data_IF_530296466712
#
_entry.id   IF_530296466712
#
_cell.length_a   1.000
_cell.length_b   1.000
_cell.length_c   1.000
_cell.angle_alpha   90.00
_cell.angle_beta   90.00
_cell.angle_gamma   90.00
#
_symmetry.space_group_name_H-M   'P 1'
#
loop_
_entity.id
_entity.type
_entity.pdbx_description
1 polymer ?
#
# COMPACT_ATOMS: atom_id res chain seq x y z
N UNK A 1 7.53 40.87 26.15
CA UNK A 1 6.51 40.47 27.67
C UNK A 1 5.42 40.29 27.13
N UNK A 2 4.60 39.51 28.11
CA UNK A 2 3.13 38.85 27.72
C UNK A 2 2.14 39.81 27.31
N UNK A 3 2.31 41.00 27.58
CA UNK A 3 1.50 42.03 27.08
C UNK A 3 1.73 42.39 25.72
N UNK A 4 2.56 42.67 25.40
CA UNK A 4 3.18 43.16 23.96
C UNK A 4 2.74 42.01 23.34
N UNK A 5 2.57 40.41 23.70
CA UNK A 5 2.47 39.67 22.41
C UNK A 5 0.70 39.63 22.25
N UNK A 6 -0.53 39.77 23.65
CA UNK A 6 -1.50 40.36 23.69
C UNK A 6 -2.20 41.22 22.91
N UNK A 7 -0.89 42.14 23.04
CA UNK A 7 -1.59 43.73 22.27
C UNK A 7 -1.63 43.34 20.66
N UNK A 8 -0.52 42.78 20.50
CA UNK A 8 0.00 42.22 18.90
C UNK A 8 -1.25 41.37 18.25
N UNK A 9 -1.43 40.68 19.65
CA UNK A 9 -2.70 39.84 19.00
C UNK A 9 -4.12 40.38 18.76
N UNK A 10 -3.85 41.25 19.54
CA UNK A 10 -5.80 42.25 19.35
C UNK A 10 -5.44 42.93 18.52
N UNK A 11 -4.90 43.63 17.45
CA UNK A 11 -4.45 44.34 16.05
C UNK A 11 -4.99 42.88 15.12
N UNK A 12 -4.66 41.79 15.34
CA UNK A 12 -5.44 40.81 14.49
C UNK A 12 -6.49 40.02 14.60
N UNK A 13 -7.16 40.84 15.48
CA UNK A 13 -8.65 40.43 16.19
C UNK A 13 -9.47 40.13 14.91
N UNK A 14 -9.82 39.15 14.57
CA UNK A 14 -10.91 39.20 13.43
C UNK A 14 -10.72 38.40 11.88
N UNK A 15 -9.15 38.76 12.24
CA UNK A 15 -8.11 38.37 10.76
C UNK A 15 -7.22 37.12 10.52
N UNK A 16 -7.13 36.30 12.16
CA UNK A 16 -6.27 35.20 12.12
C UNK A 16 -6.89 34.32 13.40
N UNK A 17 -7.48 33.26 12.85
CA UNK A 17 -7.73 32.04 14.06
C UNK A 17 -6.32 31.57 14.46
N UNK A 18 -6.12 32.09 15.75
CA UNK A 18 -5.15 32.12 16.53
C UNK A 18 -4.79 30.67 17.59
N UNK A 19 -4.21 29.82 16.86
CA UNK A 19 -4.51 28.21 18.05
C UNK A 19 -3.07 28.37 18.96
N UNK A 20 -1.86 28.54 18.18
CA UNK A 20 -0.34 28.41 18.74
C UNK A 20 0.06 29.59 18.66
N UNK A 21 0.91 30.14 19.24
CA UNK A 21 2.21 31.38 18.78
C UNK A 21 3.56 30.59 18.78
N UNK A 22 4.21 30.59 17.71
CA UNK A 22 5.58 29.83 17.28
C UNK A 22 6.62 30.57 17.49
N UNK A 23 7.55 30.57 19.18
CA UNK A 23 8.48 31.76 19.27
C UNK A 23 9.89 31.29 17.94
N UNK A 24 10.32 32.51 17.32
CA UNK A 24 11.35 32.36 16.60
C UNK A 24 12.60 33.45 16.61
N UNK A 25 13.60 32.64 16.78
CA UNK A 25 15.08 33.68 16.51
C UNK A 25 15.67 33.04 15.70
N UNK A 26 15.72 34.35 15.10
CA UNK A 26 16.84 34.14 13.45
C UNK A 26 16.23 33.00 12.55
N UNK A 27 14.63 33.13 11.88
CA UNK A 27 14.18 32.37 12.13
C UNK A 27 13.76 30.93 12.52
N UNK A 28 14.76 30.23 13.78
CA UNK A 28 14.69 29.32 14.19
C UNK A 28 13.98 29.15 15.00
N UNK A 29 13.48 27.59 14.82
CA UNK A 29 11.96 27.60 15.93
C UNK A 29 12.21 27.43 17.45
N UNK A 30 12.33 28.45 18.50
CA UNK A 30 12.60 28.22 19.76
C UNK A 30 11.91 27.22 20.59
N UNK A 31 10.46 27.78 20.42
CA UNK A 31 9.27 27.47 21.48
C UNK A 31 8.17 27.42 20.83
N UNK A 32 7.07 26.95 21.50
CA UNK A 32 5.07 27.22 21.61
C UNK A 32 4.37 27.32 22.59
N UNK A 33 3.95 28.59 22.79
CA UNK A 33 2.51 29.10 23.48
C UNK A 33 1.70 28.82 23.24
N UNK A 34 0.78 28.37 24.24
CA UNK A 34 -0.67 27.76 23.98
C UNK A 34 -1.37 29.67 24.53
N UNK A 35 -2.32 30.07 23.38
CA UNK A 35 -3.15 31.25 24.00
C UNK A 35 -3.40 31.66 25.37
N UNK A 36 -3.90 30.35 25.64
CA UNK A 36 -4.66 30.10 27.10
C UNK A 36 -3.54 30.57 28.41
N UNK A 37 -2.07 29.82 28.13
CA UNK A 37 -0.81 30.14 29.07
C UNK A 37 -0.81 31.37 28.94
N UNK A 38 -0.76 32.38 27.79
CA UNK A 38 -1.04 34.06 28.12
C UNK A 38 -2.02 34.82 28.61
N UNK A 39 -3.41 34.32 28.28
CA UNK A 39 -4.31 34.66 29.40
C UNK A 39 -4.21 34.48 31.04
N UNK A 40 -3.48 33.65 31.32
CA UNK A 40 -3.01 33.39 33.06
C UNK A 40 -2.27 33.79 33.42
N UNK A 41 -1.18 33.88 32.71
CA UNK A 41 0.41 34.81 32.74
C UNK A 41 0.10 36.34 32.91
N UNK A 42 1.21 36.85 33.68
CA UNK A 42 1.28 38.43 34.10
C UNK A 42 1.46 39.10 33.22
N UNK A 43 0.99 40.35 32.96
CA UNK A 43 1.61 40.92 31.78
C UNK A 43 2.73 41.35 31.30
N UNK A 44 3.78 41.69 33.16
CA UNK A 44 5.25 41.84 32.77
C UNK A 44 6.28 40.37 32.94
N UNK A 45 5.17 39.36 32.68
CA UNK A 45 6.03 38.07 32.11
C UNK A 45 6.49 37.66 31.15
N UNK A 46 7.56 37.08 31.07
CA UNK A 46 8.56 36.89 29.62
C UNK A 46 7.95 35.74 29.18
N UNK A 47 7.75 36.05 27.56
CA UNK A 47 7.07 34.80 26.93
C UNK A 47 8.13 33.61 26.60
N UNK A 48 9.70 34.03 27.13
CA UNK A 48 10.68 32.89 27.09
C UNK A 48 10.24 32.39 28.33
N UNK A 49 9.90 32.53 29.46
CA UNK A 49 9.19 31.68 30.33
C UNK A 49 8.05 30.82 30.65
N UNK A 50 7.30 31.37 29.56
CA UNK A 50 5.81 30.76 29.34
C UNK A 50 5.82 29.64 28.35
N UNK A 51 7.50 29.76 27.59
CA UNK A 51 7.13 28.95 26.28
C UNK A 51 7.15 27.53 26.40
N UNK A 52 6.99 26.16 25.65
CA UNK A 52 7.81 25.18 25.83
C UNK A 52 8.04 24.92 24.73
N UNK A 53 9.98 25.02 25.80
CA UNK A 53 11.01 24.91 24.34
C UNK A 53 10.89 23.21 23.69
N UNK A 54 11.70 23.20 22.43
CA UNK A 54 12.33 22.53 21.90
C UNK A 54 11.07 21.38 21.32
N UNK A 55 9.86 22.56 20.32
CA UNK A 55 8.66 21.54 20.19
C UNK A 55 8.30 21.09 18.98
N UNK A 56 7.49 19.69 19.19
CA UNK A 56 7.41 19.15 18.05
C UNK A 56 7.13 19.80 16.88
N UNK A 57 8.09 19.19 15.42
CA UNK A 57 7.95 20.10 14.40
C UNK A 57 7.85 19.02 13.19
N UNK A 58 7.10 19.22 11.87
CA UNK A 58 7.36 18.81 10.94
C UNK A 58 8.12 19.15 10.07
N UNK A 59 8.75 18.71 8.64
CA UNK A 59 9.74 19.07 7.97
C UNK A 59 9.46 19.37 6.76
N UNK A 60 9.65 20.11 5.68
CA UNK A 60 9.25 20.44 4.70
C UNK A 60 9.39 19.78 3.35
N UNK A 61 10.57 18.81 3.70
CA UNK A 61 10.92 17.71 2.43
C UNK A 61 10.25 16.62 2.98
N UNK A 62 10.14 16.12 4.13
CA UNK A 62 9.10 14.86 4.68
C UNK A 62 8.08 14.65 3.48
N UNK A 63 7.62 13.28 3.34
CA UNK A 63 6.45 12.71 2.92
C UNK A 63 5.44 12.94 3.73
N UNK A 64 4.27 13.10 2.94
CA UNK A 64 2.97 12.89 3.88
C UNK A 64 2.63 11.82 5.13
N UNK A 65 3.15 10.67 4.55
CA UNK A 65 3.08 9.17 5.29
C UNK A 65 4.29 9.71 6.41
N UNK A 66 5.05 9.80 6.38
CA UNK A 66 6.34 9.98 7.56
C UNK A 66 6.05 11.25 8.48
N UNK A 67 5.33 12.17 7.78
CA UNK A 67 5.07 13.39 8.84
C UNK A 67 3.50 13.23 9.41
N UNK A 68 2.69 12.32 9.06
CA UNK A 68 1.68 11.80 9.76
C UNK A 68 1.98 10.49 10.54
N UNK A 69 2.80 10.16 10.16
CA UNK A 69 3.21 8.86 11.59
C UNK A 69 4.50 9.46 12.48
N UNK A 70 4.52 10.68 12.56
CA UNK A 70 5.47 11.36 14.00
C UNK A 70 4.10 12.03 14.53
N UNK A 71 3.14 12.52 13.94
CA UNK A 71 2.45 13.36 14.51
C UNK A 71 0.90 12.93 14.88
N UNK A 72 0.66 11.77 14.19
CA UNK A 72 -1.03 10.93 14.76
C UNK A 72 -1.10 10.99 16.23
N UNK A 73 0.48 10.58 16.93
CA UNK A 73 0.11 10.82 17.86
C UNK A 73 0.10 11.44 19.11
N UNK A 74 0.18 12.73 18.40
CA UNK A 74 0.48 14.24 19.43
C UNK A 74 -1.06 14.86 19.31
N UNK A 75 -1.32 14.68 17.90
CA UNK A 75 -3.23 15.16 18.19
C UNK A 75 -3.13 16.53 18.41
N UNK A 76 -2.05 17.69 17.42
CA UNK A 76 -1.74 18.91 17.91
C UNK A 76 -2.28 19.74 16.74
N UNK A 77 -3.40 20.43 17.28
CA UNK A 77 -4.72 21.39 16.33
C UNK A 77 -3.82 22.43 15.59
N UNK A 78 -2.08 22.75 15.88
CA UNK A 78 -1.46 23.19 14.48
C UNK A 78 -0.08 22.56 14.94
N UNK A 79 0.85 22.38 13.52
CA UNK A 79 1.97 21.88 13.54
C UNK A 79 3.17 22.81 13.19
N UNK A 80 4.29 23.57 13.76
CA UNK A 80 4.91 24.05 13.11
C UNK A 80 5.76 23.20 11.76
N UNK A 81 6.35 23.67 10.28
CA UNK A 81 6.94 23.23 9.66
C UNK A 81 7.94 23.81 9.21
N UNK A 82 9.03 23.40 9.67
CA UNK A 82 10.21 23.93 9.84
C UNK A 82 11.36 23.17 8.53
N UNK A 83 12.19 23.88 8.16
CA UNK A 83 13.57 23.19 7.27
C UNK A 83 14.25 22.57 7.84
N UNK A 84 15.68 21.63 7.72
CA UNK A 84 16.62 20.99 8.12
C UNK A 84 17.49 21.37 8.91
N UNK A 85 17.20 22.95 8.74
CA UNK A 85 18.50 23.87 9.77
C UNK A 85 17.55 24.08 11.06
N UNK A 86 16.20 23.86 11.02
CA UNK A 86 15.37 24.16 12.43
C UNK A 86 14.61 25.61 11.78
N UNK A 87 14.69 25.81 10.87
CA UNK A 87 14.16 27.54 10.70
C UNK A 87 12.57 26.98 10.46
N UNK A 88 11.91 27.87 10.74
CA UNK A 88 10.01 27.83 10.86
C UNK A 88 9.85 28.38 9.12
N UNK A 89 9.27 27.33 8.32
CA UNK A 89 8.99 27.91 7.14
C UNK A 89 7.50 27.89 6.79
N UNK A 90 6.95 27.33 7.68
CA UNK A 90 5.21 27.59 7.56
C UNK A 90 4.67 26.89 9.01
N UNK A 91 3.49 26.89 8.92
CA UNK A 91 2.41 26.44 9.75
C UNK A 91 1.30 25.35 8.80
N UNK A 92 1.21 24.10 9.20
CA UNK A 92 0.20 22.95 8.90
C UNK A 92 -0.58 22.81 10.06
N UNK A 93 -2.04 23.47 9.67
CA UNK A 93 -3.58 22.93 10.66
C UNK A 93 -3.32 21.48 11.04
N UNK A 94 -3.89 21.17 12.21
CA UNK A 94 -4.07 19.57 12.55
C UNK A 94 -4.93 18.94 11.57
N UNK A 95 -6.30 19.75 11.63
CA UNK A 95 -7.52 19.48 10.50
C UNK A 95 -7.13 19.37 9.08
N UNK A 96 -5.96 20.22 8.18
CA UNK A 96 -5.51 20.13 6.98
C UNK A 96 -5.05 19.12 6.57
N UNK A 97 -3.65 18.62 7.87
CA UNK A 97 -3.01 17.40 7.82
C UNK A 97 -4.02 15.79 8.38
N UNK A 98 -5.05 15.90 8.11
CA UNK A 98 -5.96 14.80 8.30
C UNK A 98 -6.62 14.70 7.25
N UNK A 99 -6.96 15.98 6.65
CA UNK A 99 -8.11 16.04 5.47
C UNK A 99 -6.89 15.64 4.11
N UNK A 100 -6.02 15.97 4.61
CA UNK A 100 -4.60 15.30 3.50
C UNK A 100 -4.77 14.06 3.50
N UNK A 101 -4.25 13.10 4.46
CA UNK A 101 -4.10 12.03 5.02
C UNK A 101 -5.48 11.16 4.54
N UNK A 102 -6.58 11.70 4.59
CA UNK A 102 -8.07 11.31 4.27
C UNK A 102 -7.87 11.18 2.57
N UNK A 103 -7.55 12.31 2.30
CA UNK A 103 -7.81 12.31 0.74
C UNK A 103 -6.60 11.04 0.39
N UNK A 104 -5.60 11.19 0.80
CA UNK A 104 -4.13 10.14 0.36
C UNK A 104 -4.71 8.67 0.47
N UNK A 105 -5.76 8.34 1.55
CA UNK A 105 -6.58 7.16 2.07
C UNK A 105 -7.52 6.54 0.75
N UNK A 106 -8.09 7.94 0.98
CA UNK A 106 -9.42 7.66 -0.30
C UNK A 106 -8.68 7.06 -1.99
N UNK A 107 -7.67 7.94 -2.41
CA UNK A 107 -7.09 7.69 -3.37
C UNK A 107 -6.38 6.34 -3.38
N UNK A 108 -6.17 5.56 -2.69
CA UNK A 108 -5.40 4.22 -2.35
C UNK A 108 -5.91 3.00 -3.12
N UNK A 109 -6.91 2.99 -3.22
CA UNK A 109 -7.85 1.94 -4.07
C UNK A 109 -7.79 2.46 -5.32
N UNK A 110 -7.37 3.72 -6.24
CA UNK A 110 -7.37 3.89 -7.33
C UNK A 110 -6.29 3.72 -7.97
N UNK A 111 -4.64 3.67 -7.21
CA UNK A 111 -3.77 3.38 -7.02
C UNK A 111 -3.06 1.92 -7.64
N UNK A 112 -3.78 1.04 -7.09
CA UNK A 112 -3.75 0.19 -6.47
C UNK A 112 -4.10 -0.64 -8.32
N UNK A 113 -4.92 -0.01 -9.46
CA UNK A 113 -5.47 -0.73 -10.35
C UNK A 113 -5.30 0.00 -11.45
N UNK A 114 -4.02 0.96 -10.94
CA UNK A 114 -3.44 2.21 -11.80
C UNK A 114 -4.39 3.44 -12.47
N UNK A 115 -5.42 3.64 -11.58
CA UNK A 115 -6.01 4.48 -11.80
C UNK A 115 -4.82 5.74 -11.18
N UNK A 116 -4.59 6.82 -12.28
CA UNK A 116 -3.66 8.55 -11.63
C UNK A 116 -4.57 9.15 -11.03
N UNK A 117 -3.86 10.05 -10.22
CA UNK A 117 -4.71 10.81 -9.03
C UNK A 117 -5.72 12.06 -9.90
N UNK A 118 -5.41 12.72 -10.84
CA UNK A 118 -6.11 13.37 -11.23
C UNK A 118 -7.10 12.54 -12.04
N UNK A 119 -7.63 11.24 -12.21
CA UNK A 119 -8.47 10.89 -13.28
C UNK A 119 -9.64 11.53 -12.09
N UNK A 120 -10.55 11.40 -12.50
CA UNK A 120 -11.75 12.14 -11.46
C UNK A 120 -13.68 11.81 -12.28
N UNK A 121 -14.85 11.58 -11.52
CA UNK A 121 -15.72 11.33 -12.30
C UNK A 121 -15.93 12.48 -13.49
N UNK A 122 -15.95 13.98 -12.60
CA UNK A 122 -16.77 14.75 -13.25
C UNK A 122 -15.39 15.41 -14.56
N UNK A 123 -14.39 14.47 -14.76
CA UNK A 123 -13.57 14.86 -15.76
C UNK A 123 -13.71 14.45 -17.29
N UNK A 124 -13.45 15.02 -18.11
CA UNK A 124 -13.95 14.88 -19.60
C UNK A 124 -13.34 13.35 -19.78
N UNK A 125 -13.55 12.68 -20.73
CA UNK A 125 -13.23 10.84 -21.59
C UNK A 125 -12.12 11.22 -21.76
N UNK A 126 -12.03 11.47 -23.15
CA UNK A 126 -10.16 12.10 -23.43
C UNK A 126 -8.99 12.49 -22.19
N UNK A 127 -9.50 13.14 -21.05
CA UNK A 127 -8.38 12.91 -20.24
C UNK A 127 -8.59 11.42 -19.49
N UNK A 128 -9.91 11.23 -18.91
CA UNK A 128 -9.61 9.76 -18.16
C UNK A 128 -8.71 8.61 -19.35
N UNK A 129 -8.67 8.74 -20.30
CA UNK A 129 -8.44 7.94 -21.09
C UNK A 129 -6.82 7.88 -21.69
N UNK A 130 -6.43 8.93 -21.49
CA UNK A 130 -4.83 9.48 -21.24
C UNK A 130 -4.75 9.13 -20.18
N UNK A 131 -4.82 9.28 -18.77
CA UNK A 131 -4.67 8.90 -17.89
C UNK A 131 -4.64 7.35 -17.48
N UNK A 132 -5.60 6.75 -18.05
CA UNK A 132 -5.68 5.42 -17.50
C UNK A 132 -4.99 4.53 -18.75
N UNK A 133 -4.91 4.72 -20.21
CA UNK A 133 -3.85 4.06 -21.51
C UNK A 133 -2.57 4.00 -21.15
N UNK A 134 -1.63 4.51 -20.39
CA UNK A 134 -0.41 4.21 -20.12
C UNK A 134 -0.69 2.45 -18.74
N UNK A 135 -1.41 2.85 -17.93
CA UNK A 135 -1.67 1.42 -16.88
C UNK A 135 -2.20 0.19 -17.57
N UNK A 136 -3.35 0.79 -18.94
CA UNK A 136 -3.56 -1.02 -19.23
C UNK A 136 -2.78 -1.02 -20.31
N UNK A 137 -2.22 -0.30 -21.25
CA UNK A 137 -0.95 -0.86 -21.92
C UNK A 137 0.23 -2.02 -21.17
N UNK A 138 0.88 -1.20 -19.44
CA UNK A 138 1.44 -1.75 -18.75
C UNK A 138 0.90 -3.61 -18.20
N UNK A 139 -0.44 -3.28 -18.20
CA UNK A 139 -1.40 -4.56 -17.82
C UNK A 139 -1.61 -5.50 -19.15
N UNK A 140 -1.40 -5.13 -20.25
CA UNK A 140 -1.01 -5.79 -21.47
C UNK A 140 -0.14 -6.83 -21.23
N UNK A 141 1.10 -5.94 -21.29
CA UNK A 141 2.35 -6.65 -20.92
C UNK A 141 2.19 -7.65 -19.73
N UNK A 142 1.85 -7.04 -18.90
CA UNK A 142 1.76 -8.21 -17.53
C UNK A 142 1.50 -9.75 -18.06
N UNK A 143 0.30 -9.01 -18.61
CA UNK A 143 -0.36 -11.11 -18.67
C UNK A 143 -0.03 -11.41 -20.48
N UNK A 144 0.76 -10.37 -21.16
CA UNK A 144 1.17 -10.89 -22.48
C UNK A 144 2.64 -12.16 -21.34
N UNK A 145 3.31 -11.46 -20.89
CA UNK A 145 4.63 -12.57 -20.14
C UNK A 145 3.61 -13.53 -19.49
N UNK A 146 2.56 -13.85 -19.00
CA UNK A 146 2.03 -15.09 -18.51
C UNK A 146 1.17 -15.82 -19.85
N UNK A 147 1.13 -15.56 -20.61
CA UNK A 147 0.56 -15.77 -22.33
C UNK A 147 1.67 -16.93 -22.62
N UNK A 148 3.52 -16.44 -22.80
CA UNK A 148 4.18 -16.80 -22.82
C UNK A 148 4.66 -17.88 -22.14
N UNK A 149 4.17 -17.85 -20.71
CA UNK A 149 4.59 -19.25 -19.93
C UNK A 149 3.56 -20.51 -20.26
N UNK A 150 2.53 -20.02 -20.85
CA UNK A 150 1.51 -20.95 -21.22
C UNK A 150 1.88 -21.50 -22.37
N UNK A 151 2.42 -20.47 -23.71
CA UNK A 151 2.88 -20.56 -25.11
C UNK A 151 4.21 -21.67 -24.79
N UNK A 152 4.77 -21.37 -24.01
CA UNK A 152 6.09 -22.38 -23.77
C UNK A 152 5.39 -23.69 -23.74
N UNK A 153 4.45 -24.36 -23.39
CA UNK A 153 4.03 -25.36 -22.80
C UNK A 153 3.22 -26.01 -23.36
N UNK A 154 2.69 -25.55 -24.44
CA UNK A 154 2.03 -26.22 -25.36
C UNK A 154 1.99 -27.26 -25.61
N UNK A 155 3.37 -28.22 -25.42
CA UNK A 155 3.35 -30.10 -25.52
C UNK A 155 2.35 -30.65 -24.69
N UNK A 156 2.16 -29.37 -23.59
CA UNK A 156 1.69 -30.13 -22.09
C UNK A 156 -0.40 -30.48 -22.57
N UNK A 157 -0.39 -28.78 -22.67
CA UNK A 157 -1.22 -28.28 -23.23
C UNK A 157 -2.01 -29.17 -24.03
N UNK A 158 -1.69 -29.79 -25.12
CA UNK A 158 -2.09 -30.62 -26.17
C UNK A 158 -2.55 -32.11 -25.87
N UNK A 159 -1.26 -32.57 -25.05
CA UNK A 159 -1.73 -34.05 -24.19
C UNK A 159 -2.73 -33.56 -23.42
N UNK A 160 -2.64 -33.08 -22.59
CA UNK A 160 -4.05 -32.92 -21.44
C UNK A 160 -4.67 -31.19 -21.16
N UNK A 161 -5.63 -31.72 -22.24
CA UNK A 161 -6.14 -30.08 -22.73
C UNK A 161 -7.31 -29.40 -21.32
N UNK A 162 -7.17 -30.57 -20.62
CA UNK A 162 -8.51 -30.47 -19.57
C UNK A 162 -7.36 -29.27 -18.22
N UNK A 163 -6.21 -29.36 -18.30
CA UNK A 163 -5.16 -28.12 -17.61
C UNK A 163 -5.48 -26.47 -17.92
N UNK A 164 -5.89 -26.28 -19.30
CA UNK A 164 -6.21 -25.52 -19.50
C UNK A 164 -7.47 -24.75 -19.58
N UNK A 165 -8.39 -25.76 -18.95
CA UNK A 165 -9.16 -25.26 -18.40
C UNK A 165 -9.23 -25.07 -17.17
N UNK A 166 -8.43 -25.62 -15.79
CA UNK A 166 -7.97 -24.67 -14.88
C UNK A 166 -6.95 -23.73 -14.93
N UNK A 167 -6.57 -22.94 -16.06
CA UNK A 167 -5.54 -21.80 -15.82
C UNK A 167 -6.21 -20.74 -15.20
N UNK A 168 -7.58 -20.22 -15.77
CA UNK A 168 -8.21 -18.94 -14.81
C UNK A 168 -8.10 -19.65 -13.38
N UNK A 169 -8.60 -20.68 -12.93
CA UNK A 169 -8.83 -20.79 -11.82
C UNK A 169 -8.18 -20.96 -10.83
N UNK A 170 -6.52 -21.45 -11.27
CA UNK A 170 -5.69 -21.40 -10.35
C UNK A 170 -5.09 -19.93 -10.37
N UNK A 171 -4.94 -19.03 -11.26
CA UNK A 171 -4.45 -17.65 -11.46
C UNK A 171 -5.20 -16.81 -10.89
N UNK A 172 -6.80 -16.80 -11.17
CA UNK A 172 -7.60 -16.11 -10.16
C UNK A 172 -7.53 -16.28 -8.60
N UNK A 173 -7.44 -17.45 -7.94
CA UNK A 173 -7.35 -17.90 -6.90
C UNK A 173 -5.74 -17.18 -6.38
N UNK A 174 -4.88 -17.27 -6.97
CA UNK A 174 -3.57 -17.05 -6.32
C UNK A 174 -3.56 -15.41 -6.44
N UNK A 175 -4.07 -15.14 -7.26
CA UNK A 175 -3.85 -13.31 -7.38
C UNK A 175 -4.84 -12.57 -6.35
N UNK A 176 -6.12 -13.80 -6.03
CA UNK A 176 -6.77 -13.38 -5.07
C UNK A 176 -6.21 -13.26 -3.83
N UNK A 177 -5.28 -14.36 -3.30
CA UNK A 177 -4.74 -14.30 -2.47
C UNK A 177 -3.12 -13.56 -2.00
N UNK A 178 -3.00 -12.85 -3.33
CA UNK A 178 -1.79 -12.04 -3.00
C UNK A 178 -2.41 -10.42 -2.85
N UNK A 179 -3.39 -10.77 -2.98
CA UNK A 179 -4.37 -9.14 -3.12
C UNK A 179 -4.93 -9.01 -1.75
N UNK A 180 -5.04 -9.67 -1.22
CA UNK A 180 -5.54 -9.64 0.43
C UNK A 180 -4.36 -9.40 1.37
N UNK A 181 -2.81 -10.50 1.02
CA UNK A 181 -2.07 -10.25 1.41
C UNK A 181 -1.11 -8.68 0.77
N UNK A 182 -1.55 -8.39 0.27
CA UNK A 182 -1.28 -6.97 -0.19
C UNK A 182 -2.32 -5.85 0.68
N UNK A 183 -3.20 -5.88 0.77
CA UNK A 183 -3.77 -5.39 1.16
C UNK A 183 -3.71 -5.04 2.78
N UNK A 184 -3.40 -6.03 3.47
CA UNK A 184 -2.74 -6.35 4.52
C UNK A 184 -1.41 -5.14 5.34
N UNK A 185 -0.25 -5.45 4.24
CA UNK A 185 0.98 -4.72 4.25
C UNK A 185 0.40 -3.31 4.13
N UNK A 186 -0.05 -2.88 3.20
CA UNK A 186 -0.20 -1.54 2.83
C UNK A 186 -0.75 -0.98 4.01
N UNK A 187 -2.16 -1.68 4.40
CA UNK A 187 -2.75 -0.95 5.44
C UNK A 187 -1.71 -0.61 6.83
N UNK A 188 -0.67 -1.80 7.01
CA UNK A 188 0.47 -2.07 8.33
C UNK A 188 1.34 -0.62 8.00
N UNK A 189 1.82 -0.38 6.81
CA UNK A 189 2.56 0.66 6.01
C UNK A 189 1.97 1.94 6.33
N UNK A 190 0.88 1.80 5.86
CA UNK A 190 -0.10 3.42 6.44
C UNK A 190 -0.45 3.71 7.54
N UNK A 191 -0.28 2.90 8.36
CA UNK A 191 -0.61 2.80 9.94
C UNK A 191 0.93 2.86 10.77
N UNK A 192 2.32 2.69 9.83
CA UNK A 192 3.19 3.15 10.48
C UNK A 192 3.27 1.94 11.39
N UNK A 193 2.16 0.48 11.80
CA UNK A 193 2.82 -0.50 12.65
C UNK A 193 3.54 -1.40 11.96
N UNK A 194 4.34 -1.41 10.46
CA UNK A 194 5.36 -2.17 10.20
C UNK A 194 6.81 -1.32 10.54
N UNK A 195 7.24 -1.43 11.71
CA UNK A 195 8.51 -0.44 11.84
C UNK A 195 9.50 -1.32 11.21
N UNK A 196 10.55 -0.33 10.89
CA UNK A 196 11.47 -0.26 9.64
C UNK A 196 12.38 -1.31 9.92
N UNK A 197 12.50 -2.18 11.18
CA UNK A 197 13.00 -3.63 11.68
C UNK A 197 11.73 -4.72 11.30
N UNK A 198 10.92 -4.73 11.33
CA UNK A 198 9.97 -5.60 10.79
C UNK A 198 9.02 -5.59 9.93
N UNK A 199 10.02 -5.11 8.94
CA UNK A 199 9.86 -5.50 7.53
C UNK A 199 10.32 -6.83 7.01
N UNK A 200 10.76 -7.65 7.50
CA UNK A 200 11.87 -9.33 7.69
C UNK A 200 10.77 -10.08 7.54
N UNK A 201 11.67 -11.15 7.12
CA UNK A 201 11.43 -12.09 6.77
C UNK A 201 9.96 -12.98 7.94
N UNK A 202 9.64 -13.18 9.00
CA UNK A 202 8.74 -13.14 9.57
C UNK A 202 7.05 -12.51 8.99
N UNK A 203 7.17 -11.70 8.21
CA UNK A 203 5.96 -11.34 7.49
C UNK A 203 5.68 -11.73 6.31
N UNK A 204 6.57 -12.02 5.77
CA UNK A 204 6.67 -13.06 4.43
C UNK A 204 6.32 -14.52 4.46
N UNK A 205 6.90 -14.97 5.91
CA UNK A 205 6.50 -16.43 6.55
C UNK A 205 5.03 -16.23 6.83
N UNK A 206 4.93 -15.64 7.43
CA UNK A 206 2.70 -15.42 8.12
C UNK A 206 2.51 -15.66 6.87
N UNK A 207 2.57 -14.74 6.32
CA UNK A 207 1.85 -14.61 4.70
C UNK A 207 1.66 -15.52 3.71
N UNK A 208 2.87 -16.06 3.34
CA UNK A 208 2.79 -17.51 2.65
C UNK A 208 2.40 -18.52 3.55
N UNK A 209 2.05 -18.68 5.00
CA UNK A 209 1.44 -19.55 5.56
C UNK A 209 0.09 -19.50 5.10
N UNK A 210 -0.21 -18.67 5.56
CA UNK A 210 -1.61 -18.22 5.16
C UNK A 210 -2.11 -18.94 3.87
N UNK A 211 -1.46 -18.29 2.74
CA UNK A 211 -1.54 -19.03 1.14
C UNK A 211 -1.55 -20.18 1.53
N UNK A 212 -0.64 -21.01 1.62
CA UNK A 212 -0.02 -22.44 2.07
C UNK A 212 -1.50 -23.07 2.59
N UNK A 213 -1.90 -22.69 3.73
CA UNK A 213 -2.82 -23.32 4.49
C UNK A 213 -4.31 -23.23 3.37
N UNK A 214 -4.55 -21.73 3.11
CA UNK A 214 -5.83 -21.51 1.78
C UNK A 214 -5.65 -22.32 0.75
N UNK A 215 -4.15 -22.21 0.22
CA UNK A 215 -3.74 -22.94 -0.45
C UNK A 215 -4.37 -24.98 -0.49
N UNK A 216 -4.05 -24.90 0.83
CA UNK A 216 -4.45 -26.52 0.55
C UNK A 216 -6.05 -26.92 0.83
N UNK A 217 -6.91 -26.18 1.33
CA UNK A 217 -8.54 -26.26 1.23
C UNK A 217 -8.76 -26.05 0.00
N UNK A 218 -8.25 -24.70 -1.27
CA UNK A 218 -8.88 -24.54 -2.09
C UNK A 218 -8.41 -25.73 -3.27
N UNK A 219 -7.07 -26.38 -2.94
CA UNK A 219 -6.11 -27.07 -3.93
C UNK A 219 -6.96 -28.52 -3.91
N UNK A 220 -7.34 -28.83 -2.45
CA UNK A 220 -8.64 -30.13 -2.19
C UNK A 220 -9.36 -30.15 -2.97
N UNK A 221 -10.11 -28.98 -2.93
CA UNK A 221 -11.16 -28.76 -3.79
C UNK A 221 -11.11 -28.65 -5.25
N UNK A 222 -9.99 -27.88 -5.81
CA UNK A 222 -9.94 -27.89 -7.01
C UNK A 222 -9.26 -29.15 -7.71
N UNK A 223 -8.57 -29.52 -6.65
CA UNK A 223 -8.22 -31.53 -7.25
C UNK A 223 -9.45 -32.27 -7.40
N UNK A 224 -10.32 -31.94 -6.37
CA UNK A 224 -11.68 -32.99 -6.60
C UNK A 224 -12.81 -32.27 -7.93
N UNK A 225 -12.75 -31.14 -8.03
CA UNK A 225 -12.62 -30.46 -9.38
C UNK A 225 -12.51 -30.96 -10.83
N UNK A 226 -11.26 -31.02 -10.61
CA UNK A 226 -10.30 -31.92 -11.62
C UNK A 226 -10.54 -33.29 -11.62
N UNK A 227 -10.47 -34.04 -10.95
CA UNK A 227 -11.13 -35.47 -10.47
C UNK A 227 -12.52 -36.00 -11.42
N UNK A 228 -13.39 -34.99 -10.88
CA UNK A 228 -14.81 -35.50 -11.78
C UNK A 228 -14.97 -34.75 -13.14
N UNK A 229 -14.24 -33.75 -13.60
CA UNK A 229 -14.49 -33.32 -14.97
C UNK A 229 -13.48 -34.61 -15.46
N UNK A 230 -12.20 -34.66 -15.09
CA UNK A 230 -11.10 -36.01 -15.73
C UNK A 230 -12.08 -36.83 -15.88
N UNK A 231 -12.58 -37.45 -14.84
CA UNK A 231 -13.82 -39.01 -14.93
C UNK A 231 -14.45 -38.69 -16.17
N UNK A 232 -15.42 -37.44 -16.04
CA UNK A 232 -16.36 -37.08 -17.05
C UNK A 232 -16.17 -37.36 -18.64
N UNK A 233 -14.94 -37.09 -18.80
CA UNK A 233 -14.36 -36.56 -19.61
C UNK A 233 -13.86 -38.12 -20.51
N UNK A 234 -13.64 -39.09 -19.67
CA UNK A 234 -13.08 -40.39 -19.68
C UNK A 234 -11.66 -40.56 -19.72
N UNK A 235 -11.19 -39.51 -19.15
CA UNK A 235 -9.35 -39.08 -19.21
C UNK A 235 -8.67 -40.45 -18.56
N UNK A 236 -8.05 -41.19 -18.58
CA UNK A 236 -7.03 -42.40 -18.07
C UNK A 236 -6.29 -42.07 -16.95
N UNK A 237 -5.71 -40.52 -16.65
CA UNK A 237 -5.04 -39.41 -15.99
C UNK A 237 -5.82 -39.02 -15.13
N UNK A 238 -7.12 -39.38 -14.97
CA UNK A 238 -7.84 -38.18 -13.89
C UNK A 238 -7.54 -37.93 -12.57
N UNK A 239 -7.11 -38.90 -12.03
CA UNK A 239 -5.88 -39.03 -10.48
C UNK A 239 -4.88 -37.91 -10.30
N UNK A 240 -3.91 -38.32 -11.84
CA UNK A 240 -2.86 -37.00 -11.46
C UNK A 240 -3.11 -35.67 -12.08
N UNK A 241 -4.17 -36.06 -12.90
CA UNK A 241 -4.31 -34.21 -13.14
C UNK A 241 -4.86 -33.77 -12.01
N UNK A 242 -5.64 -34.60 -11.43
CA UNK A 242 -6.18 -33.59 -9.89
C UNK A 242 -5.23 -33.39 -9.08
N UNK A 243 -4.45 -34.35 -8.76
CA UNK A 243 -2.99 -34.13 -7.65
C UNK A 243 -2.03 -32.87 -8.11
N UNK A 244 -1.98 -32.93 -9.75
CA UNK A 244 -1.39 -31.93 -10.06
C UNK A 244 -1.94 -30.35 -10.33
N UNK A 245 -3.34 -30.61 -10.64
CA UNK A 245 -3.87 -28.76 -9.60
C UNK A 245 -4.45 -28.71 -8.79
N UNK A 246 -4.25 -29.66 -7.85
CA UNK A 246 -4.12 -29.22 -6.37
C UNK A 246 -2.77 -28.96 -5.85
N UNK A 247 -1.41 -29.12 -6.08
CA UNK A 247 -0.58 -29.28 -5.80
C UNK A 247 0.46 -28.26 -6.48
N UNK A 248 -0.23 -27.50 -7.43
CA UNK A 248 -0.56 -26.36 -7.82
C UNK A 248 -1.06 -25.07 -7.58
N UNK A 249 -2.31 -25.22 -7.02
CA UNK A 249 -3.15 -24.66 -6.17
C UNK A 249 -2.49 -24.08 -4.94
N UNK A 250 -2.00 -25.14 -4.18
CA UNK A 250 -1.03 -25.24 -2.74
C UNK A 250 0.13 -24.43 -3.15
N UNK A 251 0.71 -24.19 -3.70
CA UNK A 251 2.21 -23.69 -4.41
C UNK A 251 2.24 -22.10 -4.85
N UNK A 252 1.11 -22.10 -5.74
CA UNK A 252 0.21 -21.01 -6.32
C UNK A 252 0.28 -19.94 -4.90
N UNK A 253 -1.04 -20.31 -4.21
CA UNK A 253 -1.28 -19.14 -3.28
C UNK A 253 -0.14 -18.84 -2.37
N UNK A 254 0.45 -19.92 -1.92
CA UNK A 254 1.81 -19.93 -0.84
C UNK A 254 2.39 -18.42 -1.73
N UNK A 255 2.98 -18.77 -3.36
CA UNK A 255 3.71 -17.55 -3.48
C UNK A 255 2.93 -16.58 -3.63
N UNK A 256 1.94 -16.30 -3.80
CA UNK A 256 0.73 -15.31 -4.14
C UNK A 256 0.96 -15.08 -2.84
N UNK A 257 0.62 -14.88 -1.64
CA UNK A 257 0.75 -14.36 -0.05
C UNK A 257 2.41 -14.13 -0.08
N UNK A 258 3.04 -14.85 -0.47
CA UNK A 258 5.28 -13.99 -0.60
C UNK A 258 4.68 -12.92 -1.17
N UNK A 259 4.22 -12.97 -2.35
CA UNK A 259 4.27 -12.14 -3.17
C UNK A 259 3.64 -10.80 -2.38
N UNK A 260 2.44 -10.88 -2.44
CA UNK A 260 1.80 -9.40 -2.04
C UNK A 260 2.26 -8.99 -0.85
N UNK A 261 2.47 -9.52 0.27
CA UNK A 261 3.25 -9.05 1.15
C UNK A 261 5.06 -8.43 0.89
N UNK A 262 5.52 -9.02 -0.04
CA UNK A 262 6.88 -8.57 -0.25
C UNK A 262 6.95 -7.08 -1.38
N UNK A 263 6.08 -7.40 -2.36
CA UNK A 263 6.10 -6.42 -3.34
C UNK A 263 5.81 -4.97 -2.64
N UNK A 264 4.82 -4.63 -1.83
CA UNK A 264 4.71 -3.21 -1.48
C UNK A 264 5.67 -2.55 -0.11
N UNK A 265 6.35 -3.40 0.37
CA UNK A 265 7.39 -3.43 1.05
C UNK A 265 8.75 -3.18 0.01
N UNK A 266 9.09 -3.44 -0.97
CA UNK A 266 9.99 -3.52 -2.03
C UNK A 266 10.17 -1.81 -2.73
N UNK A 267 8.39 -2.08 -2.38
CA UNK A 267 8.34 -0.71 -3.27
C UNK A 267 8.62 0.87 -2.92
N UNK A 268 8.08 0.53 -0.87
CA UNK A 268 8.48 1.42 -0.26
C UNK A 268 9.90 1.67 -0.05
N UNK A 269 11.10 0.64 0.36
CA UNK A 269 12.20 0.61 0.35
C UNK A 269 12.88 1.22 -1.22
N UNK A 270 12.26 1.33 -1.80
CA UNK A 270 12.82 1.78 -3.24
C UNK A 270 12.48 3.78 -3.06
N UNK A 271 11.94 4.02 -2.09
CA UNK A 271 10.69 5.52 -2.37
C UNK A 271 10.01 5.42 -3.36
N UNK A 272 9.36 4.60 -3.87
CA UNK A 272 8.23 4.23 -4.52
C UNK A 272 6.73 4.34 -3.90
N UNK A 273 5.90 4.94 -4.41
CA UNK A 273 4.42 4.51 -3.61
C UNK A 273 4.04 3.12 -3.64
N UNK A 274 3.91 2.95 -2.37
CA UNK A 274 4.02 1.31 -2.28
C UNK A 274 2.64 0.77 -3.03
N UNK A 275 1.30 1.81 -3.41
CA UNK A 275 0.11 1.41 -4.04
C UNK A 275 0.15 1.89 -5.31
N UNK A 276 0.90 2.12 -5.85
CA UNK A 276 1.49 2.27 -7.80
C UNK A 276 1.33 0.97 -8.01
N UNK A 277 0.09 0.82 -8.68
CA UNK A 277 -0.12 -0.78 -9.65
C UNK A 277 0.56 -1.96 -8.86
N UNK A 278 0.81 -2.01 -7.90
CA UNK A 278 0.96 -3.16 -7.01
C UNK A 278 0.06 -4.16 -7.40
N UNK A 279 -1.15 -4.20 -7.35
CA UNK A 279 -2.20 -4.67 -7.93
C UNK A 279 -2.34 -5.53 -9.46
N UNK A 280 -1.45 -4.49 -10.34
CA UNK A 280 -0.69 -5.09 -11.84
C UNK A 280 -0.27 -6.34 -11.65
N UNK A 281 1.20 -5.69 -10.40
CA UNK A 281 2.69 -6.69 -10.64
C UNK A 281 1.78 -7.62 -10.18
N UNK A 282 1.00 -7.88 -8.99
CA UNK A 282 0.93 -9.15 -8.06
C UNK A 282 0.12 -9.99 -9.55
N UNK A 283 -0.77 -9.50 -9.79
CA UNK A 283 -1.57 -10.43 -11.32
C UNK A 283 -0.40 -11.22 -12.23
N UNK A 284 0.51 -9.68 -12.79
CA UNK A 284 1.67 -11.05 -13.46
C UNK A 284 2.44 -11.72 -12.93
N UNK A 285 2.90 -11.70 -11.65
CA UNK A 285 3.50 -12.45 -11.12
C UNK A 285 2.77 -13.66 -10.46
N UNK A 286 1.86 -13.48 -9.80
CA UNK A 286 0.88 -14.82 -9.60
C UNK A 286 0.42 -15.86 -10.84
N UNK A 287 0.67 -15.06 -12.04
CA UNK A 287 -0.11 -15.22 -13.33
C UNK A 287 1.30 -16.19 -13.78
N UNK A 288 2.35 -15.92 -14.12
CA UNK A 288 3.51 -16.37 -14.21
C UNK A 288 3.69 -17.75 -12.88
N UNK A 289 4.02 -17.65 -11.87
CA UNK A 289 4.08 -18.31 -10.96
C UNK A 289 2.94 -19.81 -11.47
N UNK A 290 1.67 -19.35 -11.36
CA UNK A 290 0.56 -20.55 -11.51
C UNK A 290 0.31 -20.96 -12.58
N UNK A 291 0.91 -20.69 -13.76
CA UNK A 291 0.59 -21.19 -15.28
C UNK A 291 2.44 -22.15 -15.21
N UNK A 292 3.12 -21.33 -14.66
CA UNK A 292 4.21 -22.50 -14.72
C UNK A 292 4.22 -23.83 -13.87
N UNK A 293 3.47 -23.54 -12.69
CA UNK A 293 3.30 -24.54 -11.70
C UNK A 293 2.55 -25.61 -12.42
N UNK A 294 1.10 -25.19 -12.65
CA UNK A 294 0.20 -25.81 -13.34
C UNK A 294 0.22 -26.59 -14.72
N UNK A 295 1.57 -26.07 -15.08
CA UNK A 295 2.26 -26.59 -16.54
C UNK A 295 3.51 -27.53 -16.27
N UNK A 296 4.12 -27.25 -15.26
CA UNK A 296 5.39 -27.65 -15.18
C UNK A 296 5.32 -29.08 -14.54
N UNK A 297 4.66 -28.98 -13.63
CA UNK A 297 4.34 -29.97 -12.79
C UNK A 297 4.24 -31.64 -13.62
N UNK A 298 3.23 -31.54 -14.73
CA UNK A 298 3.11 -32.71 -15.77
C UNK A 298 4.56 -32.84 -16.10
N UNK A 299 5.56 -32.39 -16.59
CA UNK A 299 6.44 -32.85 -16.93
C UNK A 299 7.18 -33.52 -15.48
N UNK A 300 7.02 -33.61 -14.67
CA UNK A 300 7.67 -34.43 -13.35
C UNK A 300 6.58 -35.82 -13.26
N UNK A 301 5.61 -35.39 -13.09
CA UNK A 301 4.53 -36.25 -12.93
C UNK A 301 4.14 -36.98 -13.83
N UNK A 302 3.75 -36.77 -15.09
CA UNK A 302 3.21 -37.81 -16.08
C UNK A 302 4.31 -38.49 -17.15
N UNK A 303 5.39 -38.26 -16.70
CA UNK A 303 6.88 -39.27 -17.93
C UNK A 303 5.65 -40.28 -18.46
#
# INVERSE_FOLDING_TARGET
>A
TVAEVVDGLRRLHGRVFVVYLFVVQDDRLLGVVAPRDLLLARPDDRVDDLMLRQPFCLYADEDLETAWSRARLLQLPAYPVCDRQQRLVGILRGPELVRLQTENLAGQAGRLVGVSEGDRTDAPWYRSFSLRLPWVAISLGSVTLGAMVVGAAQEVIHRFALLAVFLPVVAGQSSNAGNQAMAVCLRGLALGELGQQALGFRLLLKEALIGLLGGCLTGLAAAAAMYLMATMYGESAAMVLAIVVGLAMIGSCAIGGAVGALLPVLLHRLGSDPASAAGILIGMLTDVVSFGLLLGLPWLLLR
#
